data_IF_623548328908
#
_entry.id   IF_623548328908
#
_cell.length_a   1.000
_cell.length_b   1.000
_cell.length_c   1.000
_cell.angle_alpha   90.00
_cell.angle_beta   90.00
_cell.angle_gamma   90.00
#
_symmetry.space_group_name_H-M   'P 1'
#
loop_
_entity.id
_entity.type
_entity.pdbx_description
1 polymer ?
#
# COMPACT_ATOMS: atom_id res chain seq x y z
N UNK A 1 -1.89 4.19 -7.61
CA UNK A 1 -2.90 5.31 -7.01
C UNK A 1 -3.78 4.68 -6.33
N UNK A 2 -4.63 3.30 -6.02
CA UNK A 2 -4.78 2.58 -4.80
C UNK A 2 -3.77 2.33 -3.81
N UNK A 3 -2.93 1.85 -4.02
CA UNK A 3 -1.96 1.20 -2.76
C UNK A 3 -1.74 2.54 -2.77
N UNK A 4 -1.50 3.51 -3.11
CA UNK A 4 -0.71 4.74 -2.62
C UNK A 4 -1.51 4.96 -1.51
N UNK A 5 -3.15 5.52 -1.88
CA UNK A 5 -3.99 5.81 -1.21
C UNK A 5 -3.91 5.05 0.37
N UNK A 6 -4.09 3.47 0.45
CA UNK A 6 -3.80 2.73 1.53
C UNK A 6 -2.97 3.58 2.16
N UNK A 7 -1.30 3.51 1.46
CA UNK A 7 -0.36 3.87 2.47
C UNK A 7 -0.58 5.10 3.31
N UNK A 8 -1.46 5.98 2.99
CA UNK A 8 -1.41 7.83 2.80
C UNK A 8 -3.22 7.80 4.18
N UNK A 9 -3.89 6.90 3.83
CA UNK A 9 -4.79 6.43 4.80
C UNK A 9 -4.75 5.43 6.19
N UNK A 10 -2.87 4.85 6.19
CA UNK A 10 -2.43 4.32 7.35
C UNK A 10 -1.69 5.34 8.09
N UNK A 11 -1.21 6.30 7.42
CA UNK A 11 -0.24 7.29 8.11
C UNK A 11 -1.36 8.20 8.95
N UNK A 12 -2.26 8.62 8.59
CA UNK A 12 -3.65 9.22 8.85
C UNK A 12 -4.12 8.24 10.03
N UNK A 13 -4.34 7.30 10.05
CA UNK A 13 -4.68 6.75 11.43
C UNK A 13 -3.83 6.68 12.41
N UNK A 14 -2.48 6.61 12.19
CA UNK A 14 -1.25 6.22 13.00
C UNK A 14 -1.34 4.74 13.49
N UNK A 15 -2.04 3.64 13.21
CA UNK A 15 -1.73 2.02 13.42
C UNK A 15 -0.72 1.56 12.94
N UNK A 16 0.09 2.23 12.27
CA UNK A 16 1.06 1.46 11.18
C UNK A 16 2.46 1.89 11.55
N UNK A 17 2.40 3.43 11.70
CA UNK A 17 3.23 4.50 12.08
C UNK A 17 2.74 6.00 11.63
N UNK A 18 3.88 6.90 12.11
CA UNK A 18 3.30 8.22 11.65
C UNK A 18 3.76 9.07 10.52
N UNK A 19 4.64 7.92 10.17
CA UNK A 19 5.43 8.42 8.67
C UNK A 19 5.34 7.41 7.14
N UNK A 20 5.21 7.87 5.73
CA UNK A 20 5.08 6.96 5.00
C UNK A 20 6.06 5.76 5.24
N UNK A 21 7.33 6.44 5.54
CA UNK A 21 8.66 5.39 5.34
C UNK A 21 8.30 4.41 6.53
N UNK A 22 7.55 4.76 7.64
CA UNK A 22 7.35 3.81 8.48
C UNK A 22 5.81 2.77 8.73
N UNK A 23 4.93 3.06 7.78
CA UNK A 23 3.65 2.68 7.20
C UNK A 23 4.16 1.62 6.26
N UNK A 24 4.84 1.80 5.09
CA UNK A 24 6.15 0.63 4.62
C UNK A 24 6.76 -0.50 5.01
N UNK A 25 7.56 0.42 5.82
CA UNK A 25 8.31 -0.72 6.46
C UNK A 25 7.71 -1.31 7.64
N UNK A 26 6.54 -1.17 7.87
CA UNK A 26 6.15 -1.99 8.82
C UNK A 26 5.96 -3.68 8.59
N UNK A 27 6.16 -4.45 10.00
CA UNK A 27 6.33 -5.85 9.47
C UNK A 27 5.31 -6.27 9.07
N UNK A 28 5.33 -7.12 8.18
CA UNK A 28 4.34 -8.19 7.12
C UNK A 28 3.46 -7.37 7.13
N UNK A 29 3.16 -6.17 6.52
CA UNK A 29 2.40 -5.47 5.77
C UNK A 29 3.01 -5.37 4.40
N UNK A 30 4.10 -5.36 3.63
CA UNK A 30 4.16 -5.06 2.46
C UNK A 30 5.16 -6.05 1.92
N UNK A 31 4.96 -7.65 2.51
CA UNK A 31 6.15 -8.49 2.10
C UNK A 31 7.37 -8.45 0.61
N UNK A 32 6.88 -7.70 0.05
CA UNK A 32 7.27 -7.13 -1.15
C UNK A 32 8.91 -6.62 -0.76
N UNK A 33 8.68 -5.82 0.39
CA UNK A 33 9.26 -4.49 0.79
C UNK A 33 10.51 -4.85 1.79
N UNK A 34 9.59 -5.24 2.57
CA UNK A 34 10.23 -5.80 3.86
C UNK A 34 10.35 -6.73 4.56
N UNK A 35 11.28 -7.15 5.29
CA UNK A 35 11.85 -8.50 5.46
C UNK A 35 11.22 -9.28 6.67
N UNK A 36 10.06 -8.65 7.18
CA UNK A 36 9.80 -9.08 8.60
C UNK A 36 10.05 -8.83 9.74
N UNK A 37 11.34 -8.30 9.97
CA UNK A 37 12.19 -7.01 11.16
C UNK A 37 11.95 -5.74 10.54
N UNK A 38 11.43 -5.46 9.54
CA UNK A 38 11.24 -3.86 9.46
C UNK A 38 12.72 -3.58 8.16
N UNK A 39 13.31 -3.84 7.90
CA UNK A 39 14.50 -3.84 7.18
C UNK A 39 14.14 -3.82 5.42
N UNK A 40 14.64 -3.16 4.34
CA UNK A 40 14.20 -3.77 3.02
C UNK A 40 14.73 -5.22 2.75
N UNK A 41 13.71 -5.40 2.26
CA UNK A 41 14.23 -7.06 1.31
C UNK A 41 15.02 -6.75 0.42
N UNK A 42 15.39 -8.01 -0.14
CA UNK A 42 16.96 -8.03 -1.10
C UNK A 42 15.98 -7.49 -2.61
N UNK A 43 14.81 -8.17 -2.70
CA UNK A 43 14.20 -8.10 -3.91
C UNK A 43 14.02 -5.84 -4.07
N UNK A 44 13.37 -5.84 -3.09
CA UNK A 44 13.13 -3.95 -3.05
C UNK A 44 14.45 -3.28 -2.88
N UNK A 45 15.50 -3.41 -2.40
CA UNK A 45 17.09 -2.56 -2.58
C UNK A 45 17.48 -3.16 -3.61
N UNK A 46 16.97 -4.01 -4.82
CA UNK A 46 17.21 -3.99 -6.12
C UNK A 46 16.46 -3.20 -6.86
N UNK A 47 15.03 -2.94 -6.44
CA UNK A 47 14.39 -2.13 -7.02
C UNK A 47 14.86 -0.80 -7.29
N UNK A 48 15.12 -0.40 -5.66
CA UNK A 48 15.45 0.79 -5.24
C UNK A 48 16.87 1.31 -6.25
N UNK A 49 17.64 0.48 -6.27
CA UNK A 49 18.43 0.75 -7.08
C UNK A 49 18.19 0.90 -9.00
N UNK A 50 17.52 0.47 -9.43
CA UNK A 50 17.49 0.47 -10.88
C UNK A 50 16.02 1.72 -11.32
N UNK A 51 15.42 2.16 -9.79
CA UNK A 51 14.42 3.36 -9.73
C UNK A 51 13.19 3.07 -10.24
N UNK A 52 12.02 3.85 -10.22
CA UNK A 52 10.78 3.29 -10.39
C UNK A 52 10.41 3.82 -11.72
N UNK A 53 9.11 3.27 -11.75
CA UNK A 53 8.59 3.43 -13.77
C UNK A 53 7.72 5.07 -13.69
N UNK A 54 7.64 5.24 -14.81
CA UNK A 54 6.71 6.27 -14.78
C UNK A 54 5.54 6.31 -14.68
N UNK A 55 4.61 5.07 -14.87
CA UNK A 55 3.32 4.68 -14.08
C UNK A 55 3.58 5.08 -12.63
N UNK A 56 4.31 4.78 -11.83
CA UNK A 56 4.14 4.55 -10.21
C UNK A 56 4.56 5.80 -10.03
N UNK A 57 5.42 6.65 -10.60
CA UNK A 57 5.71 8.12 -10.18
C UNK A 57 4.46 8.91 -10.26
N UNK A 58 3.56 8.73 -11.32
CA UNK A 58 2.68 9.58 -11.35
C UNK A 58 1.51 8.95 -10.46
N UNK A 59 1.26 7.87 -10.46
CA UNK A 59 0.53 7.44 -8.89
C UNK A 59 0.64 8.18 -7.85
N UNK A 60 2.28 8.02 -7.72
CA UNK A 60 2.52 8.46 -6.03
C UNK A 60 2.27 10.47 -6.82
N UNK A 61 2.55 11.33 -7.22
CA UNK A 61 2.11 12.56 -7.29
C UNK A 61 0.46 12.83 -7.22
N UNK A 62 0.13 12.04 -7.94
CA UNK A 62 -1.12 11.76 -7.42
C UNK A 62 -2.11 11.59 -6.21
N UNK A 63 -1.82 11.15 -5.66
CA UNK A 63 -1.76 10.34 -4.22
C UNK A 63 -1.02 11.52 -3.26
N UNK A 64 0.02 11.98 -3.47
CA UNK A 64 0.31 13.16 -2.40
C UNK A 64 -0.96 14.38 -3.07
N UNK A 65 -1.21 14.93 -4.04
CA UNK A 65 -1.86 15.84 -4.55
C UNK A 65 -3.76 15.41 -4.24
N UNK A 66 -3.60 14.63 -3.46
CA UNK A 66 -5.18 14.69 -2.85
C UNK A 66 -6.20 13.56 -3.28
N UNK A 67 -5.20 13.11 -4.82
CA UNK A 67 -6.26 12.26 -5.54
C UNK A 67 -6.62 11.01 -4.65
N UNK A 68 -8.07 10.54 -4.43
CA UNK A 68 -8.02 9.11 -3.94
C UNK A 68 -9.12 8.52 -4.39
N UNK A 69 -8.66 7.16 -4.67
CA UNK A 69 -9.87 6.51 -5.13
C UNK A 69 -10.38 5.08 -4.19
N UNK A 70 -10.11 5.08 -2.86
CA UNK A 70 -10.27 3.78 -2.00
C UNK A 70 -11.48 4.72 -0.79
N UNK A 71 -10.89 5.85 -0.63
CA UNK A 71 -11.54 6.80 0.51
C UNK A 71 -10.95 6.33 1.57
N UNK A 72 -11.76 5.96 2.78
CA UNK A 72 -10.59 5.33 4.01
C UNK A 72 -10.16 4.18 4.17
N UNK A 73 -10.14 3.55 3.25
CA UNK A 73 -10.02 1.95 2.97
C UNK A 73 -8.24 2.11 3.46
N UNK A 74 -8.13 0.74 4.96
CA UNK A 74 -6.49 0.86 5.07
C UNK A 74 -5.78 -0.28 4.61
N UNK A 75 -6.67 -1.37 3.92
CA UNK A 75 -6.51 -3.20 3.87
C UNK A 75 -6.63 -2.98 2.21
N UNK A 76 -5.68 -3.76 1.79
CA UNK A 76 -6.13 -4.42 0.66
C UNK A 76 -5.50 -6.18 0.88
N UNK A 77 -6.02 -6.85 -0.15
CA UNK A 77 -5.65 -8.53 -0.58
C UNK A 77 -6.05 -8.73 -2.06
N UNK A 78 -5.31 -9.77 -2.73
CA UNK A 78 -5.84 -9.91 -4.02
C UNK A 78 -7.10 -10.50 -4.20
N UNK A 79 -7.90 -10.48 -4.93
CA UNK A 79 -8.84 -11.32 -5.02
C UNK A 79 -8.84 -12.45 -5.16
N UNK A 80 -7.82 -12.89 -5.30
CA UNK A 80 -7.69 -14.67 -5.21
C UNK A 80 -8.11 -15.46 -3.79
N UNK A 81 -7.51 -14.32 -2.75
CA UNK A 81 -7.41 -14.87 -1.43
C UNK A 81 -8.28 -13.91 -0.51
N UNK A 82 -8.95 -12.48 -1.29
CA UNK A 82 -9.52 -12.09 -0.38
C UNK A 82 -11.00 -12.67 0.26
N UNK A 83 -11.58 -12.96 1.39
CA UNK A 83 -12.86 -13.13 1.56
C UNK A 83 -13.50 -11.51 1.57
N UNK A 84 -14.00 -11.15 0.32
CA UNK A 84 -14.63 -9.83 0.90
C UNK A 84 -16.40 -9.93 1.59
N UNK A 85 -16.89 -11.18 1.22
CA UNK A 85 -18.05 -11.11 1.77
C UNK A 85 -18.04 -11.23 3.30
N UNK A 86 -17.13 -11.27 3.73
CA UNK A 86 -17.03 -11.09 5.36
C UNK A 86 -16.84 -9.60 5.64
N UNK A 87 -16.43 -8.94 4.58
CA UNK A 87 -16.04 -7.23 5.26
C UNK A 87 -17.65 -6.55 5.23
N UNK A 88 -17.39 -5.62 6.17
CA UNK A 88 -18.62 -4.72 6.17
C UNK A 88 -18.75 -3.88 5.30
N UNK A 89 -17.58 -3.30 4.23
CA UNK A 89 -17.42 -2.79 3.73
C UNK A 89 -16.30 -2.96 2.21
N UNK A 90 -16.08 -2.83 0.88
CA UNK A 90 -15.23 -3.18 0.00
C UNK A 90 -14.97 -2.87 -1.04
N UNK A 91 -14.19 -2.26 -1.79
CA UNK A 91 -13.80 -2.03 -3.25
C UNK A 91 -12.97 -2.51 -3.88
N UNK A 92 -13.51 -3.17 -5.09
CA UNK A 92 -12.49 -4.28 -5.94
C UNK A 92 -12.19 -3.11 -7.53
N UNK A 93 -10.95 -3.32 -6.93
CA UNK A 93 -10.28 -2.48 -8.05
C UNK A 93 -9.10 -3.20 -9.03
N UNK A 94 -9.23 -3.53 -9.94
CA UNK A 94 -8.55 -4.42 -11.13
C UNK A 94 -8.36 -6.00 -10.31
N UNK A 95 -6.80 -6.09 -9.97
CA UNK A 95 -6.82 -8.13 -8.97
C UNK A 95 -7.28 -7.54 -7.43
N UNK A 96 -7.48 -6.24 -6.92
CA UNK A 96 -7.64 -6.76 -5.38
C UNK A 96 -8.70 -5.74 -4.93
N UNK A 97 -8.87 -6.24 -3.86
CA UNK A 97 -10.13 -6.24 -3.05
C UNK A 97 -9.54 -4.95 -1.89
N UNK A 98 -10.27 -3.84 -1.54
CA UNK A 98 -9.90 -3.10 -0.87
C UNK A 98 -10.94 -2.72 0.37
N UNK A 99 -10.44 -2.84 1.75
CA UNK A 99 -11.60 -2.86 2.57
C UNK A 99 -10.88 -2.16 4.24
#
# INVERSE_FOLDING_TARGET
LAVANVVLNRVKSGKWGSSITSVIYAPKQFSGVSDGNGNPSAKFAARLSSGPNQACIQAAKEALSGVNNVGNYTFFRSLSIANYSSYDSYMIIGSHCFY
#
